data_IF_434437511685
#
_entry.id   IF_434437511685
#
_cell.length_a   1.000
_cell.length_b   1.000
_cell.length_c   1.000
_cell.angle_alpha   90.00
_cell.angle_beta   90.00
_cell.angle_gamma   90.00
#
_symmetry.space_group_name_H-M   'P 1'
#
loop_
_entity.id
_entity.type
_entity.pdbx_description
1 polymer ?
#
# COMPACT_ATOMS: atom_id res chain seq x y z
N UNK A 1 1.62 -25.62 -0.53
CA UNK A 1 2.88 -24.86 -0.85
C UNK A 1 2.55 -24.12 -1.91
N UNK A 2 2.64 -22.79 -1.61
CA UNK A 2 3.04 -21.68 -2.34
C UNK A 2 3.63 -22.75 -4.11
N UNK A 3 3.04 -22.21 -5.14
CA UNK A 3 3.57 -22.30 -6.39
C UNK A 3 5.20 -22.04 -6.83
N UNK A 4 6.19 -22.50 -7.64
CA UNK A 4 6.60 -21.52 -7.31
C UNK A 4 7.06 -20.54 -7.99
N UNK A 5 7.64 -19.22 -7.61
CA UNK A 5 7.69 -18.01 -8.03
C UNK A 5 8.35 -18.00 -9.98
N UNK A 6 7.90 -17.17 -10.64
CA UNK A 6 8.30 -16.90 -12.08
C UNK A 6 8.88 -15.60 -12.12
N UNK A 7 9.49 -15.22 -13.82
CA UNK A 7 9.88 -14.16 -13.87
C UNK A 7 9.02 -13.03 -13.91
N UNK A 8 7.39 -13.64 -14.25
CA UNK A 8 6.57 -12.36 -14.37
C UNK A 8 5.98 -12.29 -12.76
N UNK A 9 6.05 -12.85 -11.82
CA UNK A 9 5.62 -12.78 -10.38
C UNK A 9 7.12 -10.97 -10.32
N UNK A 10 8.41 -11.35 -10.85
CA UNK A 10 9.00 -10.54 -10.20
C UNK A 10 9.08 -9.21 -10.85
N UNK A 11 8.39 -9.46 -12.39
CA UNK A 11 8.18 -8.67 -13.06
C UNK A 11 6.96 -7.54 -12.62
N UNK A 12 5.97 -8.10 -11.56
CA UNK A 12 4.98 -7.48 -10.75
C UNK A 12 5.73 -7.02 -9.62
N UNK A 13 6.21 -7.69 -9.11
CA UNK A 13 7.41 -7.09 -7.95
C UNK A 13 7.66 -5.38 -7.99
N UNK A 14 8.88 -5.73 -9.29
CA UNK A 14 9.16 -4.81 -9.70
C UNK A 14 8.50 -3.48 -10.14
N UNK A 15 7.41 -3.77 -11.04
CA UNK A 15 6.58 -2.67 -11.26
C UNK A 15 5.73 -1.69 -9.61
N UNK A 16 5.71 -2.54 -8.57
CA UNK A 16 4.68 -1.83 -7.27
C UNK A 16 5.92 -1.51 -6.45
N UNK A 17 7.41 -2.20 -6.85
CA UNK A 17 8.46 -1.10 -6.08
C UNK A 17 8.26 0.08 -6.56
N UNK A 18 8.23 0.33 -8.49
CA UNK A 18 8.63 1.39 -9.28
C UNK A 18 7.35 2.42 -8.17
N UNK A 19 5.95 1.62 -8.23
CA UNK A 19 5.13 3.22 -7.60
C UNK A 19 5.42 3.34 -6.69
N UNK A 20 5.54 2.82 -5.93
CA UNK A 20 6.34 2.46 -4.18
C UNK A 20 6.79 3.77 -3.93
N UNK A 21 7.79 4.03 -4.75
CA UNK A 21 8.92 4.78 -5.08
C UNK A 21 8.10 6.44 -5.72
N UNK A 22 7.27 6.48 -6.12
CA UNK A 22 6.73 7.60 -6.94
C UNK A 22 6.81 8.87 -5.44
N UNK A 23 6.51 9.91 -5.91
CA UNK A 23 7.53 11.20 -5.30
C UNK A 23 6.16 11.12 -4.40
N UNK A 24 4.85 11.00 -4.59
CA UNK A 24 3.66 11.78 -3.67
C UNK A 24 3.39 10.46 -2.42
N UNK A 25 3.48 9.13 -3.36
CA UNK A 25 2.99 7.73 -2.74
C UNK A 25 4.73 7.62 -1.46
N UNK A 26 5.50 8.32 -2.07
CA UNK A 26 6.56 8.43 -0.77
C UNK A 26 6.13 8.92 -0.14
N UNK A 27 5.95 10.28 0.46
CA UNK A 27 5.34 11.43 1.26
C UNK A 27 4.13 10.40 2.01
N UNK A 28 3.01 10.46 1.29
CA UNK A 28 1.90 9.27 1.86
C UNK A 28 2.53 8.44 3.10
N UNK A 29 3.43 7.40 2.11
CA UNK A 29 3.81 6.48 3.30
C UNK A 29 5.11 7.13 4.71
N UNK A 30 5.08 8.30 4.58
CA UNK A 30 5.92 8.44 5.70
C UNK A 30 5.04 9.53 6.43
N UNK A 31 4.04 10.16 6.14
CA UNK A 31 3.17 10.16 6.90
C UNK A 31 2.47 9.69 7.78
N UNK A 32 1.93 8.03 7.13
CA UNK A 32 1.05 7.34 7.12
C UNK A 32 1.98 6.32 8.12
N UNK A 33 3.08 6.34 8.03
CA UNK A 33 3.86 5.47 9.23
C UNK A 33 4.16 6.42 11.00
N UNK A 34 4.14 8.07 10.20
CA UNK A 34 4.35 8.60 12.02
C UNK A 34 2.80 8.83 11.91
N UNK A 35 1.54 8.61 11.52
CA UNK A 35 0.06 8.64 12.04
C UNK A 35 -0.65 7.80 12.52
N UNK A 36 -0.30 7.72 14.05
CA UNK A 36 -0.81 6.62 14.96
C UNK A 36 -2.13 6.90 15.44
N UNK A 37 -3.20 6.99 14.99
CA UNK A 37 -4.90 7.20 16.20
C UNK A 37 -4.91 6.48 17.08
N UNK A 38 -5.03 7.09 18.00
CA UNK A 38 -5.41 6.34 19.77
C UNK A 38 -7.04 5.99 19.49
N UNK A 39 -7.70 6.57 18.72
CA UNK A 39 -9.38 6.14 18.28
C UNK A 39 -9.77 6.12 16.74
N UNK A 40 -11.11 5.17 16.88
CA UNK A 40 -11.62 5.61 16.09
C UNK A 40 -12.10 6.50 15.27
N UNK A 41 -12.46 7.55 16.43
CA UNK A 41 -12.80 9.12 16.62
C UNK A 41 -11.72 10.19 15.37
N UNK A 42 -10.62 9.58 16.08
CA UNK A 42 -9.71 10.06 15.62
C UNK A 42 -9.12 10.09 13.60
N UNK A 43 -9.58 8.69 13.00
CA UNK A 43 -9.53 8.36 12.34
C UNK A 43 -10.90 8.84 11.12
N UNK A 44 -11.70 8.72 11.94
CA UNK A 44 -13.43 9.20 11.45
C UNK A 44 -12.90 11.01 10.98
N UNK A 45 -12.62 11.69 12.30
CA UNK A 45 -12.55 13.25 12.26
C UNK A 45 -11.37 13.67 10.82
N UNK A 46 -10.48 12.71 10.66
CA UNK A 46 -9.27 13.17 9.92
C UNK A 46 -9.72 12.31 8.16
N UNK A 47 -10.50 11.45 8.08
CA UNK A 47 -11.29 11.11 7.21
C UNK A 47 -12.37 12.36 6.24
N UNK A 48 -13.32 12.79 7.33
CA UNK A 48 -13.92 13.83 7.30
C UNK A 48 -14.16 15.22 7.34
N UNK A 49 -12.85 15.48 7.99
CA UNK A 49 -12.56 16.91 7.90
C UNK A 49 -12.03 17.52 6.87
N UNK A 50 -12.46 18.84 6.45
CA UNK A 50 -12.34 19.72 5.57
C UNK A 50 -10.80 20.33 5.45
N UNK A 51 -10.69 20.26 6.54
CA UNK A 51 -9.35 20.91 6.89
C UNK A 51 -7.77 19.96 6.97
N UNK A 52 -7.94 18.60 6.85
CA UNK A 52 -7.32 17.92 6.09
C UNK A 52 -7.14 16.89 4.65
N UNK A 53 -7.45 17.38 3.67
CA UNK A 53 -7.29 17.35 2.15
C UNK A 53 -6.19 16.51 1.86
N UNK A 54 -5.30 16.69 1.94
CA UNK A 54 -3.98 16.24 1.59
C UNK A 54 -3.47 15.38 2.45
N UNK A 55 -3.89 14.80 3.79
CA UNK A 55 -3.82 13.77 4.30
C UNK A 55 -4.85 12.95 4.28
N UNK A 56 -5.55 13.47 3.69
CA UNK A 56 -7.04 12.02 3.75
C UNK A 56 -6.36 11.40 2.20
N UNK A 57 -6.06 12.30 1.27
CA UNK A 57 -5.53 11.85 0.42
C UNK A 57 -4.31 10.65 0.10
N UNK A 58 -3.33 11.37 1.04
CA UNK A 58 -2.63 10.56 1.28
C UNK A 58 -2.65 9.00 2.23
N UNK A 59 -4.21 8.89 2.88
CA UNK A 59 -4.50 8.29 3.52
C UNK A 59 -4.88 6.91 2.28
N UNK A 60 -5.64 7.51 1.12
CA UNK A 60 -6.47 6.63 0.50
C UNK A 60 -5.36 6.57 -0.85
N UNK A 61 -4.59 7.05 -0.71
CA UNK A 61 -3.39 6.53 -1.68
C UNK A 61 -2.31 5.42 -1.37
N UNK A 62 -2.35 5.38 -0.15
CA UNK A 62 -1.52 4.44 0.78
C UNK A 62 -2.25 3.42 0.93
N UNK A 63 -3.60 3.33 1.08
CA UNK A 63 -4.49 2.09 1.30
C UNK A 63 -4.74 1.34 0.22
N UNK A 64 -5.06 2.37 -0.48
CA UNK A 64 -5.64 1.98 -2.70
C UNK A 64 -4.12 1.33 -3.13
N UNK A 65 -3.18 1.65 -2.95
CA UNK A 65 -1.59 0.84 -3.44
C UNK A 65 -1.94 -0.44 -2.46
N UNK A 66 -2.04 -1.05 -1.49
CA UNK A 66 -1.73 -1.83 -0.92
C UNK A 66 -2.97 -2.99 -1.28
N UNK A 67 -4.48 -2.35 -1.10
CA UNK A 67 -5.44 -2.94 -1.60
C UNK A 67 -5.03 -3.65 -2.28
N UNK A 68 -4.70 -2.48 -4.09
CA UNK A 68 -4.42 -3.10 -5.45
C UNK A 68 -3.43 -4.55 -5.53
N UNK A 69 -2.26 -4.20 -4.87
CA UNK A 69 -1.60 -5.30 -4.93
C UNK A 69 -1.63 -6.37 -3.62
N UNK A 70 -2.27 -6.23 -2.65
CA UNK A 70 -3.06 -7.47 -2.15
C UNK A 70 -4.06 -8.37 -2.81
N UNK A 71 -4.90 -7.67 -4.28
CA UNK A 71 -5.83 -8.00 -4.66
C UNK A 71 -4.96 -9.00 -5.83
N UNK A 72 -3.40 -8.93 -6.16
CA UNK A 72 -2.75 -9.48 -6.96
C UNK A 72 -2.67 -11.30 -5.87
N UNK A 73 -2.18 -10.66 -5.00
CA UNK A 73 -2.11 -12.10 -4.78
C UNK A 73 -3.49 -12.86 -3.76
N UNK A 74 -4.67 -12.68 -3.62
CA UNK A 74 -5.48 -13.12 -3.92
C UNK A 74 -5.85 -13.54 -4.41
N UNK A 75 -5.78 -13.25 -6.17
CA UNK A 75 -6.60 -13.75 -7.23
C UNK A 75 -5.52 -14.64 -7.57
N UNK A 76 -4.41 -14.99 -7.32
CA UNK A 76 -3.39 -15.91 -7.62
C UNK A 76 -2.48 -15.75 -9.10
N UNK A 77 -2.54 -14.18 -9.27
CA UNK A 77 -1.82 -13.41 -10.23
C UNK A 77 -0.17 -12.88 -9.93
N UNK A 78 -0.10 -13.09 -8.40
CA UNK A 78 1.21 -12.95 -7.59
C UNK A 78 1.53 -13.95 -6.91
N UNK A 79 2.57 -14.08 -6.61
CA UNK A 79 3.17 -15.25 -5.54
C UNK A 79 3.16 -14.68 -4.17
N UNK A 80 2.63 -15.34 -3.52
CA UNK A 80 2.28 -14.81 -2.46
C UNK A 80 3.87 -15.04 -1.22
N UNK A 81 4.31 -15.82 -0.75
CA UNK A 81 5.80 -16.31 -0.89
C UNK A 81 6.79 -14.89 -0.91
N UNK A 82 6.82 -14.77 -2.41
CA UNK A 82 7.62 -13.51 -3.00
C UNK A 82 6.90 -12.15 -3.47
N UNK A 83 5.75 -12.17 -2.80
CA UNK A 83 5.74 -10.67 -2.12
C UNK A 83 5.87 -10.39 -1.19
N UNK A 84 5.63 -11.21 0.18
CA UNK A 84 6.13 -11.42 1.61
C UNK A 84 7.53 -11.13 1.78
N UNK A 85 8.50 -11.84 0.70
CA UNK A 85 9.65 -11.41 1.06
C UNK A 85 10.26 -10.12 0.45
N UNK A 86 9.40 -9.31 0.02
CA UNK A 86 9.85 -8.05 -1.05
C UNK A 86 9.07 -6.96 -0.27
N UNK A 87 8.17 -6.95 0.70
CA UNK A 87 7.61 -6.13 1.08
C UNK A 87 7.58 -5.77 2.45
N UNK A 88 8.76 -6.37 3.70
CA UNK A 88 8.96 -6.22 4.53
C UNK A 88 9.64 -4.82 4.71
#
# INVERSE_FOLDING_TARGET
MSEKPTAADAEIIMRLYDLRREAELRKARAWYAGWWPRSADEIVQMINAPTNPQENAWLRQVNGYWDMAASFVLRGTLNEDLFFDNHS
#
